data_IF_753983603905
#
_entry.id   IF_753983603905
#
_cell.length_a   1.000
_cell.length_b   1.000
_cell.length_c   1.000
_cell.angle_alpha   90.00
_cell.angle_beta   90.00
_cell.angle_gamma   90.00
#
_symmetry.space_group_name_H-M   'P 1'
#
loop_
_entity.id
_entity.type
_entity.pdbx_description
1 polymer ?
#
# COMPACT_ATOMS: atom_id res chain seq x y z
N UNK A 1 -10.33 -10.59 7.91
CA UNK A 1 -9.41 -9.50 7.69
C UNK A 1 -9.70 -8.81 8.89
N UNK A 2 -8.18 -8.52 9.16
CA UNK A 2 -7.77 -7.56 10.63
C UNK A 2 -7.41 -6.35 9.83
N UNK A 3 -7.80 -5.28 11.03
CA UNK A 3 -8.07 -4.08 10.54
C UNK A 3 -6.39 -3.24 9.36
N UNK A 4 -5.27 -4.11 9.57
CA UNK A 4 -4.26 -3.96 9.43
C UNK A 4 -4.08 -4.69 8.03
N UNK A 5 -4.87 -6.01 7.74
CA UNK A 5 -5.23 -6.51 6.24
C UNK A 5 -5.75 -5.81 5.53
N UNK A 6 -6.87 -4.61 5.44
CA UNK A 6 -7.10 -3.63 4.99
C UNK A 6 -6.44 -2.57 4.49
N UNK A 7 -5.33 -2.36 5.50
CA UNK A 7 -4.29 -1.24 5.11
C UNK A 7 -3.48 -1.56 4.19
N UNK A 8 -3.39 -3.20 4.53
CA UNK A 8 -1.87 -3.82 3.68
C UNK A 8 -2.68 -3.55 2.22
N UNK A 9 -4.02 -3.80 1.79
CA UNK A 9 -4.26 -4.40 0.75
C UNK A 9 -4.04 -3.95 -0.69
N UNK A 10 -3.62 -2.48 -1.05
CA UNK A 10 -2.74 -2.10 -1.81
C UNK A 10 -1.65 -2.82 -2.43
N UNK A 11 -0.40 -2.65 -1.53
CA UNK A 11 0.56 -4.05 -1.59
C UNK A 11 0.43 -5.28 -1.87
N UNK A 12 -0.44 -5.97 -0.96
CA UNK A 12 -0.92 -7.19 -0.78
C UNK A 12 -1.41 -7.82 -2.74
N UNK A 13 -2.07 -6.93 -3.12
CA UNK A 13 -2.71 -6.78 -4.39
C UNK A 13 -1.49 -6.83 -5.88
N UNK A 14 -0.62 -5.60 -5.24
CA UNK A 14 0.49 -5.58 -6.56
C UNK A 14 1.39 -7.01 -6.06
N UNK A 15 1.67 -7.80 -4.87
CA UNK A 15 2.39 -9.02 -4.79
C UNK A 15 1.48 -9.99 -5.50
N UNK A 16 0.49 -10.26 -5.20
CA UNK A 16 -0.50 -11.11 -5.88
C UNK A 16 -0.53 -10.96 -7.49
N UNK A 17 -0.25 -9.74 -7.96
CA UNK A 17 0.19 -9.51 -9.59
C UNK A 17 1.60 -9.89 -9.99
N UNK A 18 2.13 -9.99 -9.01
CA UNK A 18 3.54 -10.04 -9.85
C UNK A 18 3.75 -11.43 -9.34
N UNK A 19 2.88 -12.21 -8.91
CA UNK A 19 3.29 -13.98 -8.66
C UNK A 19 4.09 -14.05 -7.39
N UNK A 20 4.18 -13.07 -6.48
CA UNK A 20 5.00 -13.39 -5.19
C UNK A 20 4.58 -13.20 -3.90
N UNK A 21 4.70 -14.61 -2.94
CA UNK A 21 3.88 -14.49 -1.82
C UNK A 21 3.84 -13.02 -0.87
N UNK A 22 2.97 -11.97 -0.38
CA UNK A 22 3.00 -11.35 0.11
C UNK A 22 2.72 -11.38 1.31
N UNK A 23 3.15 -12.46 2.47
CA UNK A 23 3.74 -12.43 3.82
C UNK A 23 5.23 -12.83 4.18
N UNK A 24 5.47 -13.82 2.73
CA UNK A 24 7.22 -13.98 2.66
C UNK A 24 8.09 -12.97 2.14
N UNK A 25 8.98 -13.02 2.03
CA UNK A 25 10.54 -12.65 1.21
C UNK A 25 9.71 -10.77 0.77
N UNK A 26 8.53 -10.80 0.29
CA UNK A 26 7.84 -9.81 -0.66
C UNK A 26 7.21 -8.86 0.15
N UNK A 27 7.67 -8.79 1.52
CA UNK A 27 7.10 -7.72 2.61
C UNK A 27 7.50 -6.48 2.63
N UNK A 28 8.71 -6.82 1.84
CA UNK A 28 9.48 -5.11 1.36
C UNK A 28 8.35 -4.32 0.03
N UNK A 29 8.31 -5.49 -1.10
CA UNK A 29 7.86 -4.91 -2.00
C UNK A 29 6.15 -4.90 -1.49
N UNK A 30 5.57 -5.36 -0.78
CA UNK A 30 4.18 -4.83 -0.27
C UNK A 30 4.26 -3.16 0.83
N UNK A 31 5.32 -3.50 1.63
CA UNK A 31 5.45 -1.98 1.87
C UNK A 31 6.11 -0.92 1.05
N UNK A 32 6.83 -0.90 0.25
CA UNK A 32 6.68 -0.14 -0.29
C UNK A 32 5.67 0.26 -1.35
N UNK A 33 4.96 -0.08 -2.11
CA UNK A 33 3.79 0.07 -2.81
C UNK A 33 2.59 0.64 -2.06
N UNK A 34 2.68 0.28 -0.63
CA UNK A 34 1.26 0.75 0.10
C UNK A 34 1.86 2.48 0.74
N UNK A 35 3.14 2.07 0.61
CA UNK A 35 3.74 3.65 1.39
C UNK A 35 3.62 4.82 -0.15
N UNK A 36 3.91 4.47 -1.37
CA UNK A 36 3.98 5.33 -2.34
C UNK A 36 2.54 5.63 -2.65
N UNK A 37 1.20 4.36 -2.37
CA UNK A 37 -0.35 4.71 -2.13
C UNK A 37 -1.02 5.92 -1.06
N UNK A 38 -0.21 5.87 -0.32
CA UNK A 38 -0.69 6.70 1.23
C UNK A 38 -0.06 7.85 0.55
N UNK A 39 1.46 7.77 0.52
CA UNK A 39 2.01 9.07 0.04
C UNK A 39 1.29 9.80 -1.01
N UNK A 40 1.05 9.47 -1.78
CA UNK A 40 0.23 10.47 -3.19
C UNK A 40 -1.65 10.27 -2.46
N UNK A 41 -1.80 9.59 -1.38
CA UNK A 41 -3.61 9.97 -1.32
C UNK A 41 -3.28 11.17 -0.30
N UNK A 42 -2.09 10.67 0.30
CA UNK A 42 -1.97 11.83 1.49
C UNK A 42 -1.65 13.28 0.90
N UNK A 43 -0.71 13.76 -0.43
CA UNK A 43 -0.54 14.75 -1.20
C UNK A 43 -1.70 15.10 -1.22
N UNK A 44 -2.55 15.12 -1.56
CA UNK A 44 -3.97 15.13 -2.48
C UNK A 44 -4.67 15.64 -1.71
N UNK A 45 -4.75 14.99 -0.44
CA UNK A 45 -5.57 15.46 0.73
C UNK A 45 -4.83 16.84 1.14
N UNK A 46 -3.55 16.78 1.42
CA UNK A 46 -3.18 18.19 1.59
C UNK A 46 -3.11 19.16 0.60
N UNK A 47 -3.21 19.32 -0.43
CA UNK A 47 -4.00 20.06 -2.03
C UNK A 47 -4.81 20.40 -1.46
N UNK A 48 -5.87 19.23 -1.32
CA UNK A 48 -7.34 20.26 -1.11
C UNK A 48 -7.77 21.06 -0.21
N UNK A 49 -6.58 20.65 1.16
CA UNK A 49 -6.91 21.11 2.08
C UNK A 49 -6.19 22.16 2.16
N UNK A 50 -5.19 23.06 1.61
CA UNK A 50 -4.52 23.59 1.24
C UNK A 50 -4.77 24.55 0.58
N UNK A 51 -4.93 24.28 -0.71
CA UNK A 51 -5.30 25.35 -1.56
C UNK A 51 -6.71 25.48 -2.12
#
# INVERSE_FOLDING_TARGET
MTMSEIFLWPGTKACERLGVDPEGEAGLIRWMVNTLVYLVASLIVVWIVVV
#
